data_IF_670160955888
#
_entry.id   IF_670160955888
#
_cell.length_a   1.000
_cell.length_b   1.000
_cell.length_c   1.000
_cell.angle_alpha   90.00
_cell.angle_beta   90.00
_cell.angle_gamma   90.00
#
_symmetry.space_group_name_H-M   'P 1'
#
loop_
_entity.id
_entity.type
_entity.pdbx_description
1 polymer ?
#
# COMPACT_ATOMS: atom_id res chain seq x y z
N UNK A 1 16.27 10.24 -0.48
CA UNK A 1 15.39 10.77 -1.68
C UNK A 1 15.83 12.36 -0.85
N UNK A 2 15.95 13.30 -1.83
CA UNK A 2 16.32 15.12 -1.59
C UNK A 2 14.82 14.93 -1.05
N UNK A 3 14.88 15.92 -0.33
CA UNK A 3 13.54 16.84 0.21
C UNK A 3 13.01 17.16 -0.43
N UNK A 4 13.84 18.57 -0.85
CA UNK A 4 13.57 19.59 -2.03
C UNK A 4 12.39 19.14 -3.16
N UNK A 5 12.45 17.76 -3.60
CA UNK A 5 11.91 17.20 -4.63
C UNK A 5 9.99 17.20 -4.24
N UNK A 6 9.70 17.02 -2.64
CA UNK A 6 8.68 17.27 -1.98
C UNK A 6 8.10 18.50 -1.77
N UNK A 7 6.85 18.32 -2.53
CA UNK A 7 5.86 19.39 -2.52
C UNK A 7 5.20 19.67 -0.82
N UNK A 8 4.87 20.62 -0.85
CA UNK A 8 3.63 20.69 0.66
C UNK A 8 2.45 19.61 0.28
N UNK A 9 1.83 19.14 1.45
CA UNK A 9 0.64 18.45 1.24
C UNK A 9 1.00 17.07 0.38
N UNK A 10 1.98 16.49 0.12
CA UNK A 10 2.30 15.39 -0.21
C UNK A 10 2.49 13.88 0.34
N UNK A 11 1.80 13.02 -0.57
CA UNK A 11 1.67 12.02 0.39
C UNK A 11 3.22 10.93 -0.17
N UNK A 12 4.13 10.95 0.67
CA UNK A 12 4.85 10.34 0.23
C UNK A 12 4.63 8.66 1.16
N UNK A 13 4.83 7.58 0.15
CA UNK A 13 5.15 5.91 0.25
C UNK A 13 6.02 5.45 0.64
N UNK A 14 6.99 4.87 1.59
CA UNK A 14 7.72 4.13 1.11
C UNK A 14 7.52 2.72 0.64
N UNK A 15 8.09 2.15 -0.52
CA UNK A 15 8.15 0.84 -0.77
C UNK A 15 9.24 -0.02 -0.72
N UNK A 16 10.40 0.32 -0.30
CA UNK A 16 11.60 -0.25 -0.11
C UNK A 16 11.36 -1.16 0.84
N UNK A 17 11.89 -2.42 1.08
CA UNK A 17 12.27 -2.72 3.13
C UNK A 17 13.38 -2.53 4.18
N UNK A 18 13.44 -1.15 3.34
CA UNK A 18 14.50 -1.07 4.41
C UNK A 18 14.57 0.98 4.43
N UNK A 19 14.52 1.62 5.26
CA UNK A 19 14.57 3.12 5.39
C UNK A 19 15.25 3.69 4.47
N UNK A 20 15.02 4.66 3.75
CA UNK A 20 16.00 5.28 2.90
C UNK A 20 15.62 6.80 2.86
N UNK A 21 14.43 7.11 3.53
CA UNK A 21 14.10 8.53 3.51
C UNK A 21 14.53 9.05 5.76
N UNK A 22 14.75 10.00 4.97
CA UNK A 22 14.60 10.94 6.29
C UNK A 22 13.16 11.38 6.85
N UNK A 23 12.90 10.69 8.02
CA UNK A 23 11.46 10.54 8.38
C UNK A 23 11.14 11.80 9.15
N UNK A 24 12.51 12.39 9.91
CA UNK A 24 12.04 13.78 10.60
C UNK A 24 11.86 14.76 10.41
N UNK A 25 12.93 14.97 8.81
CA UNK A 25 12.87 15.97 7.79
C UNK A 25 11.89 16.21 6.91
N UNK A 26 11.20 15.09 6.37
CA UNK A 26 9.90 14.84 5.92
C UNK A 26 8.98 15.59 6.25
N UNK A 27 8.65 15.07 8.18
CA UNK A 27 8.14 15.60 8.44
C UNK A 27 7.67 17.08 8.99
N UNK A 28 8.68 17.84 8.44
CA UNK A 28 9.06 19.08 8.67
C UNK A 28 8.04 19.90 7.58
N UNK A 29 8.05 19.24 6.54
CA UNK A 29 6.95 19.81 5.68
C UNK A 29 5.54 20.03 5.48
N UNK A 30 4.85 20.82 5.57
CA UNK A 30 3.40 20.70 5.80
C UNK A 30 2.67 20.14 5.01
N UNK A 31 1.91 19.27 5.91
CA UNK A 31 0.82 18.84 5.11
C UNK A 31 1.17 17.26 4.64
N UNK A 32 2.40 17.07 5.13
CA UNK A 32 2.89 15.98 4.69
C UNK A 32 2.75 14.72 4.96
N UNK A 33 2.37 13.76 4.48
CA UNK A 33 1.82 12.12 5.09
C UNK A 33 2.68 11.14 4.55
N UNK A 34 3.28 10.68 5.79
CA UNK A 34 4.13 9.70 5.29
C UNK A 34 3.88 8.17 5.71
N UNK A 35 4.00 7.20 5.02
CA UNK A 35 3.77 5.91 4.90
C UNK A 35 5.14 4.87 5.04
N UNK A 36 5.32 4.53 6.12
CA UNK A 36 6.65 4.23 6.06
C UNK A 36 7.21 2.58 5.85
N UNK A 37 6.26 1.97 5.62
CA UNK A 37 6.52 0.60 5.36
C UNK A 37 4.76 0.28 4.52
N UNK A 38 5.31 -0.73 3.51
CA UNK A 38 3.93 -1.46 2.77
C UNK A 38 3.68 -2.77 3.03
N UNK A 39 4.96 -3.63 3.70
CA UNK A 39 5.08 -5.02 3.56
C UNK A 39 3.42 -5.90 4.06
N UNK A 40 3.12 -5.05 5.12
CA UNK A 40 1.61 -6.01 5.57
C UNK A 40 0.57 -5.66 4.74
N UNK A 41 0.32 -4.17 4.31
CA UNK A 41 -0.54 -3.94 2.94
C UNK A 41 0.00 -5.62 1.72
N UNK A 42 0.98 -5.45 1.25
CA UNK A 42 1.74 -6.17 0.04
C UNK A 42 1.00 -7.65 0.60
N UNK A 43 1.20 -8.67 1.48
CA UNK A 43 0.62 -9.43 2.19
C UNK A 43 -0.59 -9.56 2.40
N UNK A 44 -1.66 -8.84 2.70
CA UNK A 44 -3.44 -8.58 2.72
C UNK A 44 -3.32 -8.20 1.59
N UNK A 45 -3.00 -8.01 0.23
CA UNK A 45 -3.14 -7.93 -0.97
C UNK A 45 -3.20 -9.15 -1.84
N UNK A 46 -1.89 -9.97 -1.13
CA UNK A 46 -1.79 -11.26 -2.24
C UNK A 46 -2.87 -12.29 -1.68
N UNK A 47 -3.22 -12.41 -0.17
CA UNK A 47 -4.18 -12.89 0.40
C UNK A 47 -6.02 -12.44 -0.16
N UNK A 48 -6.14 -11.37 -0.83
CA UNK A 48 -7.01 -10.90 -1.39
C UNK A 48 -7.23 -11.57 -2.77
N UNK A 49 -5.83 -10.84 -3.18
CA UNK A 49 -6.17 -11.96 -4.48
C UNK A 49 -6.45 -13.57 -4.68
N UNK A 50 -5.48 -14.22 -3.81
CA UNK A 50 -5.97 -15.76 -3.55
C UNK A 50 -7.32 -15.42 -3.47
N UNK A 51 -8.16 -15.27 -3.01
CA UNK A 51 -9.74 -15.32 -2.69
C UNK A 51 -9.90 -15.26 -4.11
N UNK A 52 -10.22 -13.63 -4.83
CA UNK A 52 -10.17 -13.11 -5.96
C UNK A 52 -10.48 -14.34 -6.90
N UNK A 53 -9.00 -14.90 -6.91
CA UNK A 53 -8.61 -15.80 -7.82
C UNK A 53 -9.43 -17.66 -7.83
N UNK A 54 -9.76 -17.77 -6.74
CA UNK A 54 -10.81 -19.16 -5.85
C UNK A 54 -12.15 -18.68 -6.49
N UNK A 55 -12.05 -17.37 -6.41
CA UNK A 55 -13.76 -17.09 -6.21
C UNK A 55 -13.95 -17.06 -8.41
N UNK A 56 -13.06 -16.65 -8.81
CA UNK A 56 -13.51 -16.24 -10.49
C UNK A 56 -13.65 -17.58 -10.99
N UNK A 57 -12.16 -18.92 -10.73
CA UNK A 57 -12.07 -20.09 -11.19
C UNK A 57 -12.66 -21.52 -10.76
N UNK A 58 -13.22 -21.13 -9.19
CA UNK A 58 -13.30 -22.19 -8.77
C UNK A 58 -14.15 -21.99 -7.61
N UNK A 59 -14.51 -21.16 -7.86
CA UNK A 59 -16.21 -21.26 -6.82
C UNK A 59 -17.06 -21.29 -8.14
N UNK A 60 -17.72 -22.99 -7.76
CA UNK A 60 -19.11 -22.91 -8.34
C UNK A 60 -20.01 -21.63 -8.01
N UNK A 61 -20.97 -21.15 -9.33
CA UNK A 61 -21.97 -19.93 -8.88
C UNK A 61 -22.87 -21.34 -8.05
N UNK A 62 -23.21 -20.44 -6.59
CA UNK A 62 -24.23 -21.10 -6.12
C UNK A 62 -25.72 -21.08 -7.01
N UNK A 63 -25.61 -21.94 -6.90
CA UNK A 63 -27.10 -22.10 -8.07
C UNK A 63 -28.50 -21.56 -6.70
N UNK A 64 -29.04 -20.39 -6.99
CA UNK A 64 -30.02 -19.52 -6.71
C UNK A 64 -30.95 -20.05 -7.85
N UNK A 65 -32.30 -20.51 -7.12
CA UNK A 65 -33.29 -21.23 -8.06
C UNK A 65 -33.64 -22.49 -8.05
N UNK A 66 -33.84 -23.15 -6.65
CA UNK A 66 -35.06 -24.21 -6.24
C UNK A 66 -35.60 -23.63 -5.55
#
# INVERSE_FOLDING_TARGET
MPLDWVSPNTVVVNVASFKNVDEEALLQIPGVQYVPLVGKVTVAMLQRNLLRLYENFHMKPKKFWQ
#
